data_IF_509431404007
#
_entry.id   IF_509431404007
#
_cell.length_a   1.000
_cell.length_b   1.000
_cell.length_c   1.000
_cell.angle_alpha   90.00
_cell.angle_beta   90.00
_cell.angle_gamma   90.00
#
_symmetry.space_group_name_H-M   'P 1'
#
loop_
_entity.id
_entity.type
_entity.pdbx_description
1 polymer ?
#
# COMPACT_ATOMS: atom_id res chain seq x y z
N UNK A 1 26.48 22.36 21.44
CA UNK A 1 25.35 22.10 19.91
C UNK A 1 24.44 20.69 20.41
N UNK A 2 23.03 21.13 20.47
CA UNK A 2 21.82 19.85 20.57
C UNK A 2 21.87 19.56 19.06
N UNK A 3 21.89 18.36 18.76
CA UNK A 3 21.77 17.35 17.33
C UNK A 3 20.52 17.71 17.13
N UNK A 4 19.98 18.27 15.76
CA UNK A 4 18.60 18.22 15.42
C UNK A 4 18.00 16.61 14.81
N UNK A 5 17.08 16.72 14.82
CA UNK A 5 16.38 15.08 14.28
C UNK A 5 15.25 15.51 13.78
N UNK A 6 15.54 15.15 12.35
CA UNK A 6 14.65 15.43 11.58
C UNK A 6 14.15 14.36 10.24
N UNK A 7 12.89 14.22 9.79
CA UNK A 7 12.39 13.18 9.26
C UNK A 7 12.02 13.54 7.50
N UNK A 8 13.07 13.32 6.88
CA UNK A 8 12.59 13.59 5.27
C UNK A 8 11.87 12.81 4.57
N UNK A 9 11.12 12.95 3.34
CA UNK A 9 10.74 11.90 2.32
C UNK A 9 11.34 12.46 0.84
N UNK A 10 12.13 11.29 0.78
CA UNK A 10 13.18 11.51 -0.70
C UNK A 10 11.89 11.64 -2.05
N UNK A 11 10.78 11.39 -2.45
CA UNK A 11 9.66 11.43 -2.97
C UNK A 11 8.39 11.39 -2.77
N UNK A 12 7.41 12.69 -3.18
CA UNK A 12 6.23 12.58 -3.25
C UNK A 12 5.32 11.35 -3.12
N UNK A 13 5.79 9.91 -4.05
CA UNK A 13 5.63 9.04 -3.96
C UNK A 13 4.76 7.89 -2.96
N UNK A 14 3.70 7.22 -3.01
CA UNK A 14 3.40 6.22 -1.84
C UNK A 14 3.08 4.61 -2.75
N UNK A 15 3.40 3.78 -1.31
CA UNK A 15 3.04 2.41 -1.80
C UNK A 15 1.96 1.63 -1.17
N UNK A 16 1.37 1.31 -2.36
CA UNK A 16 -0.15 0.81 -2.03
C UNK A 16 -0.01 -0.82 -1.85
N UNK A 17 -0.10 -1.32 -0.70
CA UNK A 17 0.00 -2.88 -0.05
C UNK A 17 -1.04 -3.25 -0.33
N UNK A 18 -1.85 -4.48 -0.43
CA UNK A 18 -3.16 -5.55 -0.41
C UNK A 18 -2.54 -6.18 1.01
N UNK A 19 -3.16 -6.26 1.85
CA UNK A 19 -2.82 -7.67 2.72
C UNK A 19 -3.65 -8.24 3.39
N UNK A 20 -4.12 -9.73 3.34
CA UNK A 20 -5.04 -10.41 3.82
C UNK A 20 -4.58 -10.03 5.39
N UNK A 21 -6.06 -9.98 5.62
CA UNK A 21 -6.19 -8.94 7.20
C UNK A 21 -5.96 -10.86 8.54
N UNK A 22 -6.08 -11.65 7.80
CA UNK A 22 -5.94 -12.42 8.96
C UNK A 22 -4.96 -12.96 9.33
N UNK A 23 -3.91 -13.02 8.08
CA UNK A 23 -2.25 -13.60 8.39
C UNK A 23 -1.10 -12.36 8.07
N UNK A 24 -1.78 -11.28 8.12
CA UNK A 24 -1.07 -10.12 7.42
C UNK A 24 0.30 -10.13 6.25
N UNK A 25 -0.11 -11.52 5.89
CA UNK A 25 0.51 -11.32 4.25
C UNK A 25 0.17 -10.25 3.22
N UNK A 26 1.48 -10.01 2.60
CA UNK A 26 1.43 -9.24 1.21
C UNK A 26 0.65 -9.94 0.17
N UNK A 27 -0.46 -10.09 -0.56
CA UNK A 27 -0.78 -10.51 -1.57
C UNK A 27 -0.21 -9.76 -2.94
N UNK A 28 -0.12 -8.25 -3.10
CA UNK A 28 0.12 -7.65 -3.80
C UNK A 28 0.60 -6.01 -3.14
N UNK A 29 1.55 -5.17 -4.47
CA UNK A 29 2.14 -4.16 -3.92
C UNK A 29 2.35 -3.30 -5.26
N UNK A 30 1.10 -1.96 -5.24
CA UNK A 30 1.21 -1.16 -6.34
C UNK A 30 1.93 -0.23 -6.26
N UNK A 31 3.66 -0.10 -6.60
CA UNK A 31 4.39 1.61 -6.20
C UNK A 31 4.46 2.74 -6.99
N UNK A 32 4.99 3.61 -6.63
CA UNK A 32 4.50 5.01 -7.70
C UNK A 32 3.61 5.90 -7.20
N UNK A 33 2.46 5.84 -6.65
CA UNK A 33 1.05 6.62 -6.50
C UNK A 33 1.39 7.90 -6.02
N UNK A 34 0.45 8.64 -5.81
CA UNK A 34 0.84 9.45 -5.02
C UNK A 34 -0.97 9.86 -4.41
N UNK A 35 -1.33 10.89 -3.35
CA UNK A 35 -2.22 10.65 -2.07
C UNK A 35 -3.66 10.48 -3.10
N UNK A 36 -3.46 11.96 -3.89
CA UNK A 36 -4.78 12.46 -4.67
C UNK A 36 -5.32 11.00 -5.25
N UNK A 37 -4.44 10.23 -5.92
CA UNK A 37 -4.84 8.80 -6.59
C UNK A 37 -4.97 8.04 -5.91
N UNK A 38 -4.65 7.97 -4.61
CA UNK A 38 -5.42 6.69 -3.73
C UNK A 38 -6.56 6.67 -3.70
N UNK A 39 -7.44 7.94 -2.61
CA UNK A 39 -8.54 8.14 -2.50
C UNK A 39 -9.61 7.81 -3.86
N UNK A 40 -9.57 7.99 -4.64
CA UNK A 40 -10.31 7.91 -6.18
C UNK A 40 -10.25 6.39 -6.50
N UNK A 41 -8.93 5.56 -6.80
CA UNK A 41 -8.59 5.04 -7.65
C UNK A 41 -9.36 3.52 -7.07
N UNK A 42 -8.96 3.95 -5.86
CA UNK A 42 -9.33 1.68 -5.03
C UNK A 42 -10.74 1.82 -4.50
N UNK A 43 -11.66 1.73 -5.57
CA UNK A 43 -13.06 1.69 -5.82
C UNK A 43 -13.44 0.07 -5.55
N UNK A 44 -14.02 -0.55 -5.17
CA UNK A 44 -14.54 -1.87 -4.81
C UNK A 44 -14.34 -2.44 -6.15
N UNK A 45 -15.40 -1.90 -7.43
CA UNK A 45 -14.94 -2.22 -9.02
C UNK A 45 -13.47 -2.38 -9.16
N UNK A 46 -12.80 -1.62 -8.98
CA UNK A 46 -11.06 -1.49 -9.52
C UNK A 46 -10.43 -2.20 -8.62
N UNK A 47 -10.65 -2.62 -7.00
CA UNK A 47 -9.97 -3.96 -6.36
C UNK A 47 -10.22 -4.89 -6.91
N UNK A 48 -11.48 -4.97 -7.07
CA UNK A 48 -12.01 -6.29 -7.50
C UNK A 48 -11.55 -6.82 -8.87
N UNK A 49 -11.24 -5.89 -9.95
CA UNK A 49 -10.76 -6.76 -11.52
C UNK A 49 -8.97 -6.48 -11.33
N UNK A 50 -8.47 -6.11 -10.09
CA UNK A 50 -7.04 -6.29 -9.94
C UNK A 50 -7.09 -7.67 -9.27
N UNK A 51 -7.69 -8.09 -8.12
CA UNK A 51 -7.78 -9.48 -7.64
C UNK A 51 -7.65 -10.55 -8.35
N UNK A 52 -9.00 -10.48 -9.42
CA UNK A 52 -9.29 -11.41 -10.57
C UNK A 52 -8.09 -11.65 -11.59
N UNK A 53 -7.47 -10.14 -12.04
CA UNK A 53 -6.20 -10.72 -12.65
C UNK A 53 -5.41 -11.32 -12.39
N UNK A 54 -4.59 -10.78 -11.38
CA UNK A 54 -3.93 -11.69 -10.65
C UNK A 54 -4.05 -12.96 -9.73
N UNK A 55 -5.13 -13.46 -9.61
CA UNK A 55 -5.27 -15.14 -8.65
C UNK A 55 -6.45 -15.19 -9.67
N UNK A 56 -6.30 -16.83 -9.17
CA UNK A 56 -7.63 -17.26 -9.74
C UNK A 56 -8.44 -17.59 -8.97
N UNK A 57 -9.69 -17.99 -9.49
CA UNK A 57 -10.77 -18.13 -8.64
C UNK A 57 -10.58 -19.10 -7.28
N UNK A 58 -10.42 -20.24 -7.19
CA UNK A 58 -10.22 -21.00 -6.04
C UNK A 58 -9.39 -20.09 -4.95
N UNK A 59 -8.06 -19.12 -5.12
CA UNK A 59 -7.62 -18.77 -3.97
C UNK A 59 -8.43 -17.85 -3.36
N UNK A 60 -9.08 -16.74 -4.46
CA UNK A 60 -9.90 -15.72 -4.08
C UNK A 60 -11.14 -15.75 -3.26
N UNK A 61 -11.49 -17.28 -3.01
CA UNK A 61 -12.40 -18.31 -2.81
C UNK A 61 -11.99 -17.97 -0.85
N UNK A 62 -10.73 -18.38 -0.47
CA UNK A 62 -9.78 -18.44 0.57
C UNK A 62 -9.26 -16.83 1.24
N UNK A 63 -9.35 -15.93 0.30
CA UNK A 63 -8.97 -14.71 1.31
C UNK A 63 -9.77 -13.69 2.38
N UNK A 64 -11.16 -13.80 2.02
CA UNK A 64 -12.03 -13.52 3.01
C UNK A 64 -12.08 -11.68 3.11
N UNK A 65 -11.37 -11.32 3.72
CA UNK A 65 -10.91 -9.85 3.96
C UNK A 65 -9.76 -8.96 3.04
N UNK A 66 -9.83 -8.24 2.59
CA UNK A 66 -8.24 -7.80 1.98
C UNK A 66 -8.09 -6.24 2.81
N UNK A 67 -7.40 -5.66 3.36
CA UNK A 67 -7.20 -4.68 3.80
C UNK A 67 -5.96 -3.96 2.90
N UNK A 68 -6.13 -2.38 2.11
CA UNK A 68 -5.64 -1.84 1.58
C UNK A 68 -4.59 -0.85 2.47
N UNK A 69 -3.50 -1.01 3.06
CA UNK A 69 -2.43 0.08 3.10
C UNK A 69 -1.33 0.50 2.32
N UNK A 70 -2.23 2.72 2.70
CA UNK A 70 -0.88 3.25 2.34
C UNK A 70 0.08 3.74 2.99
N UNK A 71 1.43 3.22 2.42
CA UNK A 71 2.40 3.46 3.39
C UNK A 71 3.69 4.93 2.58
N UNK A 72 4.12 5.54 3.49
CA UNK A 72 5.43 6.34 3.14
C UNK A 72 6.17 6.44 3.78
N UNK A 73 7.53 6.48 3.07
CA UNK A 73 9.17 6.14 3.70
C UNK A 73 9.42 7.50 4.07
N UNK A 74 10.23 7.69 5.22
CA UNK A 74 11.02 8.73 5.99
C UNK A 74 12.11 7.82 6.43
N UNK A 75 13.42 8.91 6.13
CA UNK A 75 14.16 8.68 6.13
C UNK A 75 14.86 9.80 7.35
N UNK A 76 15.73 9.38 8.20
CA UNK A 76 16.22 9.97 9.07
C UNK A 76 17.37 11.15 9.10
N UNK A 77 17.34 12.22 9.12
CA UNK A 77 18.60 13.26 8.79
C UNK A 77 18.95 13.67 10.53
N UNK A 78 20.07 13.66 11.04
CA UNK A 78 20.76 14.51 11.63
C UNK A 78 21.75 15.52 11.03
N UNK A 79 21.08 16.81 11.92
CA UNK A 79 21.74 18.12 11.69
C UNK A 79 22.24 18.88 12.48
#
# INVERSE_FOLDING_TARGET
MSRKIKFVKETPRLNVKFVQASSGKVLFEIKDRDWMNVGELFTDHYVTELMRQTYDAEYLSKIGKIIVVVAADYQQVIT
#
